data_IF_136682976140
#
_entry.id   IF_136682976140
#
_cell.length_a   1.000
_cell.length_b   1.000
_cell.length_c   1.000
_cell.angle_alpha   90.00
_cell.angle_beta   90.00
_cell.angle_gamma   90.00
#
_symmetry.space_group_name_H-M   'P 1'
#
loop_
_entity.id
_entity.type
_entity.pdbx_description
1 polymer ?
#
# COMPACT_ATOMS: atom_id res chain seq x y z
N UNK A 1 -21.54 -14.24 -33.03
CA UNK A 1 -20.21 -13.38 -32.43
C UNK A 1 -20.31 -14.48 -30.89
N UNK A 2 -18.87 -14.71 -30.47
CA UNK A 2 -18.64 -14.56 -29.11
C UNK A 2 -18.57 -13.97 -28.06
N UNK A 3 -19.43 -13.80 -27.14
CA UNK A 3 -19.26 -13.15 -25.92
C UNK A 3 -17.96 -12.63 -25.84
N UNK A 4 -17.57 -11.42 -25.70
CA UNK A 4 -16.39 -10.73 -24.61
C UNK A 4 -16.36 -10.54 -23.94
N UNK A 5 -15.84 -10.55 -22.88
CA UNK A 5 -15.23 -10.61 -21.59
C UNK A 5 -14.29 -9.49 -20.94
N UNK A 6 -14.80 -9.01 -20.17
CA UNK A 6 -13.88 -7.50 -19.62
C UNK A 6 -12.93 -8.09 -18.47
N UNK A 7 -11.79 -8.27 -18.23
CA UNK A 7 -11.19 -9.17 -17.09
C UNK A 7 -10.27 -7.75 -16.78
N UNK A 8 -10.49 -7.10 -15.28
CA UNK A 8 -9.46 -6.64 -14.57
C UNK A 8 -8.75 -6.90 -13.73
N UNK A 9 -7.33 -6.20 -14.10
CA UNK A 9 -6.39 -6.78 -13.14
C UNK A 9 -5.89 -5.94 -12.20
N UNK A 10 -6.35 -6.13 -10.83
CA UNK A 10 -5.36 -5.09 -10.32
C UNK A 10 -4.43 -5.47 -9.03
N UNK A 11 -3.25 -5.09 -9.69
CA UNK A 11 -1.72 -5.58 -8.98
C UNK A 11 -1.71 -4.39 -7.64
N UNK A 12 -1.51 -5.82 -6.34
CA UNK A 12 -1.49 -4.96 -5.15
C UNK A 12 -0.58 -6.67 -4.78
N UNK A 13 -0.43 -6.01 -3.08
CA UNK A 13 0.41 -6.79 -2.00
C UNK A 13 -0.60 -6.83 -0.89
N UNK A 14 -0.70 -7.83 -0.48
CA UNK A 14 -1.35 -8.17 1.44
C UNK A 14 -0.45 -7.55 2.25
N UNK A 15 -0.45 -7.02 3.35
CA UNK A 15 1.06 -6.76 3.76
C UNK A 15 0.37 -7.24 5.05
N UNK A 16 0.67 -7.83 5.94
CA UNK A 16 0.61 -8.28 7.37
C UNK A 16 2.27 -7.30 7.74
N UNK A 17 1.79 -6.13 8.92
CA UNK A 17 2.99 -5.45 9.02
C UNK A 17 3.72 -6.11 10.23
N UNK A 18 2.78 -7.14 11.07
CA UNK A 18 3.82 -8.08 11.09
C UNK A 18 3.10 -9.78 11.35
N UNK A 19 3.50 -10.90 11.86
CA UNK A 19 2.71 -11.81 11.74
C UNK A 19 3.98 -12.93 12.35
N UNK A 20 4.49 -13.53 11.33
CA UNK A 20 5.52 -14.78 11.36
C UNK A 20 6.91 -14.05 11.37
N UNK A 21 7.04 -12.96 11.16
CA UNK A 21 8.44 -12.39 10.51
C UNK A 21 8.68 -11.25 12.06
N UNK A 22 9.24 -10.78 12.54
CA UNK A 22 9.84 -9.57 13.65
C UNK A 22 9.22 -8.69 12.62
N UNK A 23 8.99 -7.73 13.54
CA UNK A 23 8.69 -5.76 12.75
C UNK A 23 9.34 -5.76 12.13
N UNK A 24 10.95 -6.13 12.51
CA UNK A 24 12.44 -5.03 11.64
C UNK A 24 12.17 -5.70 10.55
N UNK A 25 12.20 -7.10 10.84
CA UNK A 25 12.83 -8.33 9.50
C UNK A 25 11.19 -7.95 7.72
N UNK A 26 9.84 -7.55 8.91
CA UNK A 26 9.09 -7.30 7.89
C UNK A 26 9.07 -5.63 7.02
N UNK A 27 10.07 -5.03 7.87
CA UNK A 27 10.56 -3.49 7.34
C UNK A 27 11.56 -3.60 6.34
N UNK A 28 12.50 -4.67 6.25
CA UNK A 28 13.66 -4.50 5.23
C UNK A 28 13.03 -5.67 3.96
N UNK A 29 11.99 -6.16 4.24
CA UNK A 29 11.04 -6.22 2.96
C UNK A 29 10.25 -5.30 2.38
N UNK A 30 9.84 -4.53 3.43
CA UNK A 30 8.77 -3.45 2.88
C UNK A 30 9.70 -2.20 1.83
N UNK A 31 10.97 -2.13 2.79
CA UNK A 31 12.00 -1.07 1.52
C UNK A 31 12.08 -1.63 0.67
N UNK A 32 12.72 -3.09 0.33
CA UNK A 32 12.42 -3.55 -1.21
C UNK A 32 11.72 -3.56 -2.00
N UNK A 33 10.44 -4.10 -1.43
CA UNK A 33 8.92 -4.00 -2.15
C UNK A 33 8.39 -2.21 -2.63
N UNK A 34 8.72 -1.70 -1.80
CA UNK A 34 8.43 -0.69 -2.18
C UNK A 34 9.11 0.33 -2.94
N UNK A 35 10.42 -0.18 -3.19
CA UNK A 35 11.51 0.23 -4.10
C UNK A 35 11.41 -0.09 -5.49
N UNK A 36 10.44 -1.33 -5.49
CA UNK A 36 9.96 -1.75 -6.74
C UNK A 36 8.91 -1.29 -7.65
N UNK A 37 8.38 -1.25 -6.67
CA UNK A 37 6.65 -1.00 -6.74
C UNK A 37 7.09 0.88 -7.59
N UNK A 38 7.91 1.48 -7.04
CA UNK A 38 8.03 2.98 -7.47
C UNK A 38 9.23 2.64 -8.47
N UNK A 39 10.23 2.31 -8.60
CA UNK A 39 10.70 1.75 -10.02
C UNK A 39 9.69 1.67 -11.29
N UNK A 40 9.11 0.34 -10.96
CA UNK A 40 7.77 0.21 -12.02
C UNK A 40 6.69 1.32 -12.34
N UNK A 41 6.91 2.14 -11.31
CA UNK A 41 5.44 3.44 -11.61
C UNK A 41 6.37 4.30 -12.29
N UNK A 42 7.46 4.33 -12.45
CA UNK A 42 8.35 5.51 -12.58
C UNK A 42 8.99 5.13 -14.24
N UNK A 43 9.07 3.64 -14.65
CA UNK A 43 9.77 3.15 -15.64
C UNK A 43 9.03 3.16 -16.79
N UNK A 44 7.77 2.16 -16.52
CA UNK A 44 6.52 1.96 -17.27
C UNK A 44 5.06 2.66 -17.28
N UNK A 45 4.93 3.00 -18.21
CA UNK A 45 3.89 3.93 -18.67
C UNK A 45 2.73 3.03 -18.44
N UNK A 46 2.96 1.85 -19.14
CA UNK A 46 1.44 0.96 -19.24
C UNK A 46 1.25 0.11 -17.63
N UNK A 47 2.28 0.44 -16.55
CA UNK A 47 1.59 0.07 -15.32
C UNK A 47 0.84 1.45 -14.74
N UNK A 48 -0.45 1.07 -15.12
CA UNK A 48 -0.78 1.97 -14.54
C UNK A 48 -1.39 2.55 -13.63
N UNK A 49 -1.40 1.56 -12.75
CA UNK A 49 -1.63 1.89 -11.01
C UNK A 49 -1.43 0.67 -10.38
N UNK A 50 -0.90 0.84 -8.98
CA UNK A 50 -0.34 -0.28 -7.73
C UNK A 50 -1.41 0.06 -6.84
N UNK A 51 -2.10 -0.94 -5.95
CA UNK A 51 -3.12 -0.77 -4.79
C UNK A 51 -2.26 -0.90 -3.50
N UNK A 52 -2.04 0.20 -2.87
CA UNK A 52 -0.83 -0.22 -1.23
C UNK A 52 -1.99 -1.01 -0.05
N UNK A 53 -2.61 -1.88 -0.87
CA UNK A 53 -3.19 -2.77 0.42
C UNK A 53 -4.34 -2.06 1.58
N UNK A 54 -4.59 -0.92 1.21
CA UNK A 54 -5.92 0.30 1.46
C UNK A 54 -5.44 0.12 2.86
N UNK A 55 -3.90 0.82 3.35
CA UNK A 55 -3.71 0.64 4.53
C UNK A 55 -2.61 1.79 4.15
N UNK A 56 -2.75 3.19 5.20
CA UNK A 56 -2.02 4.34 5.21
C UNK A 56 -0.31 4.41 6.44
N UNK A 57 -0.84 2.91 6.99
CA UNK A 57 0.22 3.33 8.45
C UNK A 57 1.72 2.63 7.97
N UNK A 58 1.64 1.86 6.50
CA UNK A 58 2.77 1.28 6.28
C UNK A 58 3.70 2.12 5.24
N UNK A 59 3.20 3.45 4.84
CA UNK A 59 3.98 4.61 4.77
C UNK A 59 4.76 5.06 5.53
N UNK A 60 4.00 5.00 7.00
CA UNK A 60 5.12 5.27 8.05
C UNK A 60 6.10 4.39 8.91
N UNK A 61 6.08 3.21 8.43
CA UNK A 61 6.99 2.54 8.64
C UNK A 61 7.92 2.77 7.52
N UNK A 62 7.96 3.01 6.00
CA UNK A 62 8.86 2.81 5.16
C UNK A 62 9.43 4.53 5.37
N UNK A 63 8.73 5.48 5.67
CA UNK A 63 9.21 6.62 5.83
C UNK A 63 10.40 6.79 6.94
N UNK A 64 9.89 5.80 8.08
CA UNK A 64 10.58 6.14 9.17
C UNK A 64 12.38 5.39 8.25
N UNK A 65 12.54 4.66 7.46
CA UNK A 65 13.73 4.36 7.29
C UNK A 65 14.12 5.25 5.78
N UNK A 66 13.70 5.60 4.84
CA UNK A 66 13.61 6.04 3.81
C UNK A 66 12.80 7.25 3.71
N UNK A 67 13.07 8.33 4.79
CA UNK A 67 12.63 9.96 4.77
C UNK A 67 12.94 10.52 3.30
N UNK A 68 13.40 10.57 2.38
CA UNK A 68 14.42 10.88 1.39
C UNK A 68 12.96 10.57 -0.12
N UNK A 69 12.66 9.59 0.36
CA UNK A 69 11.20 9.10 -1.07
C UNK A 69 10.24 9.52 -0.93
N UNK A 70 10.13 10.56 0.73
CA UNK A 70 8.73 11.20 0.40
C UNK A 70 7.85 11.64 -0.74
N UNK A 71 9.06 12.57 -0.96
CA UNK A 71 8.47 13.30 -2.51
C UNK A 71 8.38 12.43 -3.90
N UNK A 72 8.98 11.34 -3.73
CA UNK A 72 9.21 10.20 -4.74
C UNK A 72 7.20 9.55 -5.24
N UNK A 73 6.92 9.14 -3.47
CA UNK A 73 5.68 8.77 -3.39
C UNK A 73 5.07 9.70 -3.54
N UNK A 74 4.64 10.70 -3.12
CA UNK A 74 3.90 11.74 -3.52
C UNK A 74 3.30 12.06 -4.61
N UNK A 75 4.42 11.98 -5.27
CA UNK A 75 4.38 12.28 -6.83
C UNK A 75 3.68 11.18 -7.83
N UNK A 76 3.59 10.12 -7.00
CA UNK A 76 2.98 8.39 -7.71
C UNK A 76 1.90 8.86 -7.03
N UNK A 77 1.14 9.16 -6.03
CA UNK A 77 0.02 9.51 -5.19
C UNK A 77 -1.10 10.27 -5.88
N UNK A 78 -0.32 11.38 -6.01
CA UNK A 78 -1.03 12.89 -6.82
C UNK A 78 -1.14 12.34 -8.28
N UNK A 79 -0.26 11.97 -8.83
CA UNK A 79 -0.52 11.28 -10.39
C UNK A 79 -1.55 10.58 -10.43
N UNK A 80 -1.97 9.45 -9.60
CA UNK A 80 -3.37 8.52 -9.08
C UNK A 80 -2.45 6.96 -9.88
N UNK A 81 -1.27 6.87 -9.86
CA UNK A 81 -0.46 5.68 -9.79
C UNK A 81 -0.40 4.79 -8.60
N UNK A 82 -0.13 5.64 -7.38
CA UNK A 82 -0.10 4.66 -6.46
C UNK A 82 -1.12 4.85 -5.85
N UNK A 83 -1.60 4.07 -5.35
CA UNK A 83 -3.52 3.78 -4.46
C UNK A 83 -3.07 3.49 -3.21
N UNK A 84 -3.08 4.33 -2.20
CA UNK A 84 -3.45 3.97 -0.92
C UNK A 84 -4.90 4.58 0.08
N UNK A 85 -4.81 3.75 1.16
CA UNK A 85 -5.64 3.92 2.31
C UNK A 85 -7.01 3.53 1.49
N UNK A 86 -8.29 3.75 2.32
CA UNK A 86 -8.79 5.00 3.06
C UNK A 86 -8.71 4.27 4.38
N UNK A 87 -8.22 3.18 4.88
CA UNK A 87 -8.05 2.92 6.19
C UNK A 87 -6.34 3.39 6.72
N UNK A 88 -6.33 3.56 7.76
CA UNK A 88 -4.96 3.82 8.47
C UNK A 88 -4.40 2.24 8.66
N UNK A 89 -5.00 1.28 8.89
CA UNK A 89 -4.48 -0.32 9.49
C UNK A 89 -5.52 -1.10 8.56
N UNK A 90 -5.06 -2.74 8.85
CA UNK A 90 -6.08 -3.38 8.31
C UNK A 90 -6.73 -4.13 9.76
N UNK A 91 -7.77 -3.59 10.44
CA UNK A 91 -7.91 -3.40 11.86
C UNK A 91 -8.71 -5.52 11.82
N UNK A 92 -8.86 -6.20 12.85
CA UNK A 92 -10.05 -6.62 12.80
C UNK A 92 -11.53 -6.40 13.29
N UNK A 93 -12.23 -6.59 12.97
CA UNK A 93 -13.57 -6.11 12.94
C UNK A 93 -14.48 -6.52 14.43
N UNK A 94 -13.71 -7.53 14.80
CA UNK A 94 -14.76 -8.08 15.74
C UNK A 94 -13.91 -8.26 17.26
N UNK A 95 -12.53 -7.58 17.31
CA UNK A 95 -11.16 -7.47 18.73
C UNK A 95 -11.54 -6.06 19.21
N UNK A 96 -11.28 -5.02 17.88
CA UNK A 96 -11.75 -3.79 18.69
C UNK A 96 -12.80 -3.29 18.83
N UNK A 97 -12.34 -2.38 19.86
CA UNK A 97 -13.94 -1.29 19.89
C UNK A 97 -14.56 -0.77 18.54
N UNK A 98 -15.80 -0.51 18.38
CA UNK A 98 -16.47 -0.18 17.13
C UNK A 98 -15.70 1.17 17.15
N UNK A 99 -15.47 2.54 18.14
CA UNK A 99 -14.98 3.62 17.77
C UNK A 99 -13.59 3.51 17.61
N UNK A 100 -12.58 2.59 17.65
CA UNK A 100 -11.44 2.47 16.83
C UNK A 100 -11.34 1.99 15.75
N UNK A 101 -12.69 1.13 15.48
CA UNK A 101 -12.99 0.94 13.80
C UNK A 101 -13.13 2.97 12.85
N UNK A 102 -14.09 3.13 13.55
CA UNK A 102 -14.64 4.81 13.08
C UNK A 102 -12.81 5.81 12.95
N UNK A 103 -12.29 5.50 13.95
CA UNK A 103 -11.04 6.35 13.91
C UNK A 103 -9.83 5.81 13.02
N UNK A 104 -9.72 4.46 12.74
CA UNK A 104 -8.80 4.04 11.82
C UNK A 104 -9.37 4.30 10.35
N UNK A 105 -10.69 5.03 10.09
CA UNK A 105 -10.95 5.61 8.71
C UNK A 105 -10.80 7.73 9.03
N UNK A 106 -10.66 7.80 10.12
CA UNK A 106 -10.57 8.62 10.42
C UNK A 106 -9.28 9.63 10.24
N UNK A 107 -8.22 8.59 10.73
CA UNK A 107 -6.59 8.73 10.58
C UNK A 107 -6.37 8.64 9.05
#
# INVERSE_FOLDING_TARGET
>A
MKAVSRVHITPHMHWDREWYFTTEESRILLVNNMEEILCRLEQDNEYKYYVLDGQTAILEDYFAVKPENKDRVKKQVEAGKLIIGPWYTQTDTTIVSAESIVRNLMY
#
